data_IF_169757427718
#
_entry.id   IF_169757427718
#
_cell.length_a   1.000
_cell.length_b   1.000
_cell.length_c   1.000
_cell.angle_alpha   90.00
_cell.angle_beta   90.00
_cell.angle_gamma   90.00
#
_symmetry.space_group_name_H-M   'P 1'
#
loop_
_entity.id
_entity.type
_entity.pdbx_description
1 polymer ?
#
# COMPACT_ATOMS: atom_id res chain seq x y z
N UNK A 1 -6.42 9.07 15.06
CA UNK A 1 -5.48 10.73 13.91
C UNK A 1 -4.14 10.47 13.13
N UNK A 2 -4.61 9.85 12.07
CA UNK A 2 -3.42 9.57 11.03
C UNK A 2 -1.91 9.49 10.88
N UNK A 3 -1.74 8.75 10.07
CA UNK A 3 -0.17 8.47 9.76
C UNK A 3 0.14 9.44 8.91
N UNK A 4 1.38 10.51 9.25
CA UNK A 4 2.50 11.20 8.26
C UNK A 4 2.51 11.42 7.17
N UNK A 5 1.12 10.94 6.69
CA UNK A 5 1.38 11.26 4.67
C UNK A 5 -0.05 11.39 4.66
N UNK A 6 -0.32 12.73 4.49
CA UNK A 6 -1.85 12.89 4.35
C UNK A 6 -2.25 12.12 2.45
N UNK A 7 -1.55 11.83 1.92
CA UNK A 7 -1.58 11.23 0.92
C UNK A 7 -2.29 9.36 0.75
N UNK A 8 -1.55 9.21 1.89
CA UNK A 8 -1.21 7.52 2.11
C UNK A 8 -2.33 7.10 2.50
N UNK A 9 -3.12 5.45 1.59
CA UNK A 9 -4.34 4.83 2.34
C UNK A 9 -4.05 3.55 2.30
N UNK A 10 -4.30 3.15 3.51
CA UNK A 10 -3.87 1.33 3.56
C UNK A 10 -5.80 0.65 3.73
N UNK A 11 -5.81 -0.23 3.01
CA UNK A 11 -6.81 -1.05 3.19
C UNK A 11 -6.12 -2.60 3.55
N UNK A 12 -7.15 -3.41 3.61
CA UNK A 12 -7.30 -5.27 4.15
C UNK A 12 -8.48 -5.27 3.81
N UNK A 13 -9.13 -6.89 3.41
CA UNK A 13 -9.82 -7.48 3.56
C UNK A 13 -9.64 -8.64 3.53
N UNK A 14 -11.06 -9.46 3.22
CA UNK A 14 -10.76 -10.97 3.40
C UNK A 14 -9.67 -12.16 3.37
N UNK A 15 -8.31 -11.18 2.58
CA UNK A 15 -7.58 -12.05 2.09
C UNK A 15 -6.38 -11.70 3.11
N UNK A 16 -5.58 -12.66 3.02
CA UNK A 16 -4.24 -12.54 3.71
C UNK A 16 -3.08 -11.24 3.11
N UNK A 17 -3.65 -10.30 2.66
CA UNK A 17 -3.20 -9.60 1.93
C UNK A 17 -3.24 -7.76 2.17
N UNK A 18 -2.47 -6.80 2.65
CA UNK A 18 -2.91 -5.58 2.60
C UNK A 18 -2.03 -5.14 1.59
N UNK A 19 -3.17 -3.49 0.87
CA UNK A 19 -2.91 -3.06 0.21
C UNK A 19 -2.45 -1.43 0.57
N UNK A 20 -1.71 -0.51 -0.25
CA UNK A 20 -1.10 0.56 0.58
C UNK A 20 -1.21 1.10 -1.08
N UNK A 21 -1.79 2.20 -0.97
CA UNK A 21 -2.22 3.22 -1.84
C UNK A 21 -1.66 4.83 -1.94
N UNK A 22 -1.17 5.25 -2.99
CA UNK A 22 -0.51 6.73 -2.76
C UNK A 22 -1.81 7.61 -3.54
N UNK A 23 -2.99 8.62 -3.39
CA UNK A 23 -3.85 9.10 -3.63
C UNK A 23 -3.14 10.27 -4.68
N UNK A 24 -2.14 10.54 -4.71
CA UNK A 24 -1.62 11.80 -5.59
C UNK A 24 -1.40 11.13 -7.17
N UNK A 25 -1.24 9.87 -7.15
CA UNK A 25 -0.90 8.67 -8.28
C UNK A 25 -2.62 8.25 -9.30
N UNK A 26 -3.48 8.83 -8.64
CA UNK A 26 -4.64 8.25 -8.95
C UNK A 26 -4.94 9.16 -10.66
N UNK A 27 -4.77 10.67 -10.37
CA UNK A 27 -4.95 11.93 -11.61
C UNK A 27 -3.64 11.29 -13.07
N UNK A 28 -2.35 10.72 -12.13
CA UNK A 28 -1.32 10.47 -12.86
C UNK A 28 -1.71 9.03 -13.73
N UNK A 29 -2.66 8.47 -13.89
CA UNK A 29 -2.55 7.29 -14.94
C UNK A 29 -3.69 7.38 -16.07
N UNK A 30 -3.75 8.80 -15.98
CA UNK A 30 -4.54 9.12 -18.00
C UNK A 30 -3.68 9.03 -19.20
N UNK A 31 -2.66 8.26 -18.77
CA UNK A 31 -1.69 8.23 -20.48
C UNK A 31 -1.64 6.83 -21.09
N UNK A 32 -2.50 5.85 -21.10
CA UNK A 32 -2.59 4.55 -21.85
C UNK A 32 -3.90 4.46 -22.39
N UNK A 33 -4.93 5.25 -22.65
CA UNK A 33 -5.73 5.19 -23.71
C UNK A 33 -6.69 6.13 -24.51
N UNK A 34 -5.47 5.81 -25.44
CA UNK A 34 -5.87 6.92 -27.22
C UNK A 34 -6.92 5.64 -27.83
N UNK A 35 -7.79 5.00 -27.20
CA UNK A 35 -8.30 3.01 -28.05
C UNK A 35 -9.52 3.08 -26.90
N UNK A 36 -10.42 4.01 -26.77
CA UNK A 36 -12.00 3.35 -26.21
C UNK A 36 -11.87 2.40 -25.24
N UNK A 37 -10.44 2.41 -24.54
CA UNK A 37 -10.72 1.29 -23.20
C UNK A 37 -11.22 1.99 -22.36
N UNK A 38 -11.68 1.11 -21.29
CA UNK A 38 -12.39 1.49 -19.63
C UNK A 38 -10.73 2.21 -19.37
N UNK A 39 -10.78 3.01 -18.28
CA UNK A 39 -9.58 3.50 -17.48
C UNK A 39 -8.69 2.78 -16.78
N UNK A 40 -7.37 2.91 -16.95
CA UNK A 40 -6.51 1.80 -16.33
C UNK A 40 -6.52 1.58 -14.56
N UNK A 41 -7.01 0.43 -14.43
CA UNK A 41 -6.99 0.17 -12.86
C UNK A 41 -6.32 0.82 -12.06
N UNK A 42 -6.48 1.51 -11.08
CA UNK A 42 -5.52 1.67 -9.69
C UNK A 42 -4.86 0.57 -8.89
N UNK A 43 -3.43 1.12 -9.60
CA UNK A 43 -2.60 0.17 -9.43
C UNK A 43 -2.14 0.26 -7.67
N UNK A 44 -1.67 -0.22 -6.43
CA UNK A 44 -1.12 -0.07 -5.23
C UNK A 44 0.00 0.27 -5.46
N UNK A 45 0.82 1.12 -4.68
CA UNK A 45 2.25 1.62 -4.32
C UNK A 45 2.75 0.33 -3.38
N UNK A 46 1.98 -0.33 -2.88
CA UNK A 46 3.20 -1.34 -2.48
C UNK A 46 1.28 -2.74 -1.74
N UNK A 47 1.82 -3.90 -1.74
CA UNK A 47 1.26 -5.03 -1.18
C UNK A 47 1.77 -5.66 -0.53
N UNK A 48 1.34 -5.83 0.71
CA UNK A 48 1.67 -6.85 1.87
C UNK A 48 1.13 -8.18 1.82
N UNK A 49 1.36 -9.48 1.41
CA UNK A 49 1.14 -10.76 1.07
C UNK A 49 1.71 -11.85 2.04
N UNK A 50 2.11 -11.67 3.24
CA UNK A 50 2.62 -12.38 4.10
C UNK A 50 2.02 -12.41 5.46
N UNK A 51 0.68 -12.39 5.81
CA UNK A 51 0.24 -12.90 6.69
C UNK A 51 -0.65 -14.60 5.93
N UNK A 52 -0.79 -14.99 7.15
CA UNK A 52 -1.35 -16.69 6.86
C UNK A 52 -2.83 -16.72 6.66
N UNK A 53 -3.42 -15.35 6.97
CA UNK A 53 -4.54 -15.48 7.18
C UNK A 53 -5.33 -13.69 7.13
N UNK A 54 -6.96 -13.55 7.37
CA UNK A 54 -7.20 -12.33 6.78
C UNK A 54 -6.81 -11.56 7.93
N UNK A 55 -6.73 -10.12 7.57
CA UNK A 55 -6.17 -9.36 8.44
C UNK A 55 -7.06 -8.27 8.95
N UNK A 56 -7.79 -8.58 10.08
CA UNK A 56 -8.84 -7.79 10.61
C UNK A 56 -8.57 -6.81 11.31
N UNK A 57 -7.11 -6.28 11.71
CA UNK A 57 -6.80 -4.60 11.67
C UNK A 57 -5.76 -4.56 11.42
N UNK A 58 -5.39 -2.99 11.61
CA UNK A 58 -3.77 -3.04 11.25
C UNK A 58 -3.93 -1.46 11.71
N UNK A 59 -2.87 -0.64 11.99
CA UNK A 59 -2.33 0.49 12.82
C UNK A 59 -1.33 0.79 11.78
N UNK A 60 -1.20 2.37 11.85
CA UNK A 60 0.33 2.97 11.26
C UNK A 60 0.56 3.62 12.39
N UNK A 61 2.42 3.58 12.50
CA UNK A 61 3.00 3.47 13.74
C UNK A 61 2.98 5.21 13.44
N UNK A 62 2.68 6.14 14.66
CA UNK A 62 2.68 7.54 14.49
C UNK A 62 4.10 8.61 14.45
N UNK A 63 5.44 7.42 15.06
CA UNK A 63 6.85 8.05 15.16
C UNK A 63 7.32 7.67 13.88
N UNK A 64 7.18 6.43 13.40
CA UNK A 64 7.58 6.14 11.92
C UNK A 64 7.37 6.09 10.81
N UNK A 65 7.62 6.80 10.02
CA UNK A 65 6.99 6.79 8.67
C UNK A 65 6.84 5.54 8.19
N UNK A 66 5.66 5.13 6.91
CA UNK A 66 5.46 3.83 6.33
C UNK A 66 5.56 2.87 7.15
N UNK A 67 5.97 2.85 8.37
CA UNK A 67 5.70 1.66 9.42
C UNK A 67 3.95 1.05 9.87
N UNK A 68 3.80 -0.01 9.97
CA UNK A 68 2.60 -0.48 10.25
C UNK A 68 2.53 -1.67 11.07
N UNK A 69 1.84 -1.71 11.77
CA UNK A 69 1.36 -3.27 13.18
C UNK A 69 0.05 -3.42 12.22
N UNK A 70 -0.04 -4.94 11.89
CA UNK A 70 -1.12 -5.83 12.04
C UNK A 70 -1.02 -6.85 12.07
N UNK A 71 -2.34 -7.72 12.05
CA UNK A 71 -2.62 -8.53 13.04
C UNK A 71 -3.56 -9.50 12.03
N UNK A 72 -3.34 -10.74 12.72
CA UNK A 72 -4.26 -11.96 11.91
C UNK A 72 -5.04 -12.66 12.40
N UNK A 73 -5.65 -13.73 11.58
CA UNK A 73 -7.48 -14.26 12.52
C UNK A 73 -6.22 -15.42 13.24
N UNK A 74 -5.04 -16.19 12.85
CA UNK A 74 -4.35 -16.84 13.38
C UNK A 74 -3.76 -16.43 14.67
N UNK A 75 -3.66 -14.95 15.27
CA UNK A 75 -3.25 -14.16 16.28
C UNK A 75 -1.84 -14.12 15.86
N UNK A 76 -1.29 -14.27 14.49
CA UNK A 76 -0.30 -13.62 14.57
C UNK A 76 -0.06 -12.00 14.09
N UNK A 77 0.97 -11.22 14.90
CA UNK A 77 1.23 -9.99 15.11
C UNK A 77 2.42 -9.65 13.64
N UNK A 78 2.71 -8.61 13.21
CA UNK A 78 3.31 -8.35 12.22
C UNK A 78 3.54 -7.00 12.26
N UNK A 79 4.76 -6.61 12.22
CA UNK A 79 5.46 -4.72 12.39
C UNK A 79 6.31 -4.66 10.99
N UNK A 80 5.54 -3.78 10.38
CA UNK A 80 6.85 -4.21 8.82
C UNK A 80 7.27 -2.29 8.56
N UNK A 81 7.48 -2.47 7.71
CA UNK A 81 7.89 -0.87 7.13
C UNK A 81 8.40 -1.21 5.40
N UNK A 82 7.39 -0.24 4.75
CA UNK A 82 7.72 -0.14 3.49
C UNK A 82 9.42 0.27 2.88
N UNK A 83 9.64 -0.18 2.16
CA UNK A 83 11.04 0.01 1.67
C UNK A 83 11.19 1.17 1.17
N UNK A 84 11.92 2.27 1.08
CA UNK A 84 12.04 3.26 0.15
C UNK A 84 12.37 2.75 -1.30
N UNK A 85 11.18 3.24 -2.14
CA UNK A 85 11.59 2.59 -3.84
C UNK A 85 13.04 2.90 -4.08
N UNK A 86 13.47 2.03 -4.96
CA UNK A 86 15.26 1.91 -5.50
C UNK A 86 14.67 3.00 -6.68
N UNK A 87 15.19 4.12 -6.80
CA UNK A 87 15.31 4.88 -7.88
C UNK A 87 16.62 4.23 -8.62
N UNK A 88 16.55 3.61 -9.59
CA UNK A 88 17.44 2.95 -10.40
C UNK A 88 18.07 4.37 -10.90
N UNK A 89 19.43 4.76 -10.18
CA UNK A 89 20.03 5.94 -10.83
C UNK A 89 20.72 5.13 -12.70
N UNK A 90 20.07 5.41 -13.38
CA UNK A 90 20.71 5.54 -14.71
C UNK A 90 21.89 6.37 -14.74
N UNK A 91 23.29 5.51 -14.55
CA UNK A 91 24.56 6.56 -14.66
C UNK A 91 24.55 6.24 -15.87
N UNK A 92 24.66 8.00 -16.67
CA UNK A 92 25.29 8.69 -17.34
C UNK A 92 26.90 8.45 -17.92
#
# INVERSE_FOLDING_TARGET
MGPNCATKLASSGDYNTMKIWDLTRIDTQEDATSAGGPPPCPKPLFTHAVHSSMVPDFSWCEISEGMIASIDTDANLQTWQMGARATTLEHN
#
